data_IF_093908697493
#
_entry.id   IF_093908697493
#
_cell.length_a   1.000
_cell.length_b   1.000
_cell.length_c   1.000
_cell.angle_alpha   90.00
_cell.angle_beta   90.00
_cell.angle_gamma   90.00
#
_symmetry.space_group_name_H-M   'P 1'
#
loop_
_entity.id
_entity.type
_entity.pdbx_description
1 polymer ?
#
# COMPACT_ATOMS: atom_id res chain seq x y z
N UNK A 1 4.67 0.71 -11.59
CA UNK A 1 3.74 -0.37 -11.84
C UNK A 1 4.03 -0.76 -13.20
N UNK A 2 4.87 -0.71 -14.10
CA UNK A 2 5.56 -1.61 -15.03
C UNK A 2 6.13 -2.83 -14.68
N UNK A 3 6.84 -2.84 -14.22
CA UNK A 3 7.49 -4.04 -13.56
C UNK A 3 6.63 -5.11 -12.96
N UNK A 4 5.53 -4.65 -12.43
CA UNK A 4 5.31 -5.54 -10.91
C UNK A 4 4.00 -6.06 -11.83
N UNK A 5 3.53 -6.35 -13.42
CA UNK A 5 3.11 -6.84 -14.24
C UNK A 5 1.58 -6.47 -14.03
N UNK A 6 1.10 -5.06 -13.47
CA UNK A 6 -0.14 -4.73 -13.26
C UNK A 6 -0.51 -4.26 -15.03
N UNK A 7 -1.81 -4.13 -15.43
CA UNK A 7 -2.30 -4.17 -16.85
C UNK A 7 -2.26 -2.84 -17.19
N UNK A 8 -2.25 -2.54 -18.96
CA UNK A 8 -1.85 -1.09 -19.04
C UNK A 8 -3.25 -0.37 -18.08
N UNK A 9 -4.20 -1.20 -18.66
CA UNK A 9 -5.36 0.29 -18.89
C UNK A 9 -5.91 0.62 -16.79
N UNK A 10 -5.06 -0.85 -16.09
CA UNK A 10 -5.00 -0.26 -14.75
C UNK A 10 -4.07 0.43 -13.86
N UNK A 11 -3.16 0.36 -14.70
CA UNK A 11 -2.23 1.79 -14.46
C UNK A 11 -2.74 2.93 -15.36
N UNK A 12 -3.73 2.76 -15.87
CA UNK A 12 -3.52 4.47 -16.91
C UNK A 12 -5.11 4.68 -15.44
N UNK A 13 -5.78 4.36 -15.19
CA UNK A 13 -6.95 4.53 -14.18
C UNK A 13 -6.10 4.37 -12.85
N UNK A 14 -5.03 3.90 -12.32
CA UNK A 14 -3.88 4.50 -11.21
C UNK A 14 -3.33 5.50 -10.88
N UNK A 15 -3.39 6.22 -12.29
CA UNK A 15 -2.53 7.43 -12.24
C UNK A 15 -3.68 8.53 -11.59
N UNK A 16 -4.61 8.37 -12.64
CA UNK A 16 -5.69 9.10 -12.21
C UNK A 16 -6.20 9.28 -11.34
N UNK A 17 -6.61 8.01 -10.77
CA UNK A 17 -7.33 8.11 -9.39
C UNK A 17 -6.41 8.78 -8.46
N UNK A 18 -7.48 9.87 -7.59
CA UNK A 18 -7.14 10.62 -6.42
C UNK A 18 -7.69 9.41 -5.01
N UNK A 19 -7.18 8.20 -4.42
CA UNK A 19 -7.16 7.36 -3.52
C UNK A 19 -7.38 8.58 -2.11
N UNK A 20 -8.66 8.03 -1.74
CA UNK A 20 -8.45 8.47 -0.07
C UNK A 20 -8.10 7.58 0.53
N UNK A 21 -6.93 7.51 1.56
CA UNK A 21 -6.49 6.29 2.33
C UNK A 21 -6.81 6.83 3.81
N UNK A 22 -7.40 5.43 4.93
CA UNK A 22 -7.72 5.65 5.63
C UNK A 22 -7.29 4.94 6.59
N UNK A 23 -6.60 5.25 7.68
CA UNK A 23 -5.65 3.96 9.02
C UNK A 23 -6.48 4.47 9.98
N UNK A 24 -7.14 3.23 10.80
CA UNK A 24 -7.91 3.17 11.80
C UNK A 24 -6.82 1.76 12.74
N UNK A 25 -7.22 1.83 14.00
CA UNK A 25 -6.96 1.21 14.74
C UNK A 25 -8.11 0.67 15.49
N UNK A 26 -8.35 -0.79 15.24
CA UNK A 26 -9.38 -1.76 15.98
C UNK A 26 -8.74 -2.97 16.64
N UNK A 27 -8.54 -2.37 17.91
CA UNK A 27 -7.94 -3.06 19.12
C UNK A 27 -6.61 -3.55 19.02
N UNK A 28 -5.81 -4.97 18.74
CA UNK A 28 -5.06 -5.34 18.34
C UNK A 28 -4.60 -5.25 16.62
N UNK A 29 -5.22 -4.77 16.16
CA UNK A 29 -5.02 -4.51 14.79
C UNK A 29 -5.58 -3.23 13.98
N UNK A 30 -4.81 -3.44 12.80
CA UNK A 30 -4.52 -1.85 12.15
C UNK A 30 -5.45 -1.95 10.98
N UNK A 31 -6.20 -1.35 10.89
CA UNK A 31 -7.72 -0.96 9.41
C UNK A 31 -6.76 -0.67 8.70
N UNK A 32 -6.12 -0.73 7.38
CA UNK A 32 -6.13 0.31 5.86
C UNK A 32 -7.18 -0.03 4.96
N UNK A 33 -7.91 1.44 4.82
CA UNK A 33 -8.93 1.36 3.54
C UNK A 33 -8.34 2.33 2.96
N UNK A 34 -8.28 1.74 1.38
CA UNK A 34 -8.19 2.91 0.23
C UNK A 34 -9.15 2.65 -0.66
N UNK A 35 -9.73 4.13 -1.05
CA UNK A 35 -11.00 4.46 -1.28
C UNK A 35 -10.87 5.54 -2.65
N UNK A 36 -11.26 4.46 -3.71
CA UNK A 36 -11.38 5.53 -5.15
C UNK A 36 -12.29 5.35 -5.79
N UNK A 37 -12.34 5.74 -6.71
CA UNK A 37 -13.47 5.73 -7.75
C UNK A 37 -13.62 4.75 -8.94
N UNK A 38 -12.44 4.37 -8.44
CA UNK A 38 -12.23 2.98 -9.42
C UNK A 38 -12.42 1.51 -8.61
N UNK A 39 -11.61 0.93 -7.74
CA UNK A 39 -11.61 0.03 -6.89
C UNK A 39 -11.68 0.39 -5.15
N UNK A 40 -12.06 -0.23 -4.23
CA UNK A 40 -12.31 0.18 -3.11
C UNK A 40 -11.06 -1.00 -2.40
N UNK A 41 -10.41 -1.06 -1.60
CA UNK A 41 -9.57 -2.19 -0.84
C UNK A 41 -8.97 -1.84 0.41
N UNK A 42 -9.58 -3.05 1.34
CA UNK A 42 -9.36 -2.99 2.89
C UNK A 42 -8.34 -3.81 2.99
N UNK A 43 -7.72 -3.98 4.16
CA UNK A 43 -6.90 -5.01 4.64
C UNK A 43 -6.76 -4.84 6.00
N UNK A 44 -6.83 -5.97 6.88
CA UNK A 44 -6.92 -5.96 8.59
C UNK A 44 -5.61 -6.73 8.67
N UNK A 45 -4.62 -6.19 10.01
CA UNK A 45 -3.86 -7.27 9.95
C UNK A 45 -3.14 -6.46 11.33
N UNK A 46 -2.11 -7.35 12.26
CA UNK A 46 -1.55 -6.90 13.19
C UNK A 46 -0.04 -6.48 12.70
N UNK A 47 0.60 -6.03 13.50
CA UNK A 47 1.89 -5.46 13.17
C UNK A 47 2.62 -6.56 13.76
N UNK A 48 3.37 -6.87 12.24
CA UNK A 48 5.09 -7.85 12.69
C UNK A 48 4.01 -9.02 12.46
N UNK A 49 3.06 -9.17 12.19
CA UNK A 49 1.70 -10.37 11.90
C UNK A 49 1.87 -10.75 10.07
N UNK A 50 2.62 -11.93 9.63
CA UNK A 50 2.04 -11.97 7.96
C UNK A 50 0.90 -12.67 7.74
N UNK A 51 0.21 -12.35 6.68
CA UNK A 51 -1.35 -12.52 6.51
C UNK A 51 -1.48 -12.36 4.92
N UNK A 52 -2.57 -13.27 4.56
CA UNK A 52 -2.59 -13.27 2.55
C UNK A 52 -3.07 -11.87 2.58
N UNK A 53 -3.08 -11.20 1.22
CA UNK A 53 -3.43 -9.84 0.72
C UNK A 53 -3.50 -9.94 -0.83
N UNK A 54 -4.90 -10.08 -1.29
CA UNK A 54 -5.41 -9.94 -2.07
C UNK A 54 -5.38 -8.56 -2.93
N UNK A 55 -4.66 -7.91 -3.31
CA UNK A 55 -3.74 -6.54 -4.45
C UNK A 55 -4.68 -5.80 -5.32
N UNK A 56 -5.03 -4.99 -5.26
CA UNK A 56 -6.15 -3.91 -6.35
C UNK A 56 -6.04 -4.61 -7.86
N UNK A 57 -5.18 -5.30 -8.35
CA UNK A 57 -4.49 -6.21 -9.51
C UNK A 57 -4.53 -7.03 -9.29
N UNK A 58 -5.80 -7.78 -8.22
CA UNK A 58 -5.85 -9.56 -8.20
C UNK A 58 -4.79 -10.48 -8.01
N UNK A 59 -3.32 -9.91 -7.81
CA UNK A 59 -2.64 -10.45 -6.95
C UNK A 59 -2.67 -10.94 -5.92
N UNK A 60 -2.38 -12.74 -5.54
CA UNK A 60 -2.32 -13.17 -3.99
C UNK A 60 -0.57 -12.88 -3.59
N UNK A 61 -0.67 -12.60 -2.58
CA UNK A 61 0.67 -12.56 -1.85
C UNK A 61 0.81 -12.41 -0.53
N UNK A 62 1.80 -12.87 0.06
CA UNK A 62 2.09 -12.92 1.75
C UNK A 62 2.24 -11.29 1.96
N UNK A 63 1.97 -10.84 2.96
CA UNK A 63 1.99 -9.31 3.51
C UNK A 63 2.51 -9.51 4.79
N UNK A 64 3.56 -8.20 4.89
CA UNK A 64 3.66 -8.10 6.60
C UNK A 64 3.65 -6.49 6.89
N UNK A 65 3.06 -6.06 7.68
CA UNK A 65 3.10 -4.49 8.20
C UNK A 65 3.66 -4.18 9.43
N UNK A 66 4.89 -3.64 9.78
CA UNK A 66 5.68 -3.07 10.91
C UNK A 66 5.47 -1.56 10.86
N UNK A 67 6.04 -1.30 12.13
CA UNK A 67 5.91 -0.08 12.15
C UNK A 67 7.79 0.21 12.71
N UNK A 68 8.54 0.77 11.88
CA UNK A 68 9.84 1.23 12.15
C UNK A 68 10.07 2.61 12.26
N UNK A 69 10.52 2.66 13.67
CA UNK A 69 10.09 4.07 14.51
C UNK A 69 8.99 4.65 13.63
N UNK A 70 8.54 5.70 13.10
CA UNK A 70 7.66 6.46 12.94
C UNK A 70 7.00 6.34 11.37
N UNK A 71 7.71 5.06 10.65
CA UNK A 71 7.35 4.61 9.62
C UNK A 71 6.74 3.46 9.78
N UNK A 72 5.36 3.56 8.34
CA UNK A 72 4.84 2.23 8.07
C UNK A 72 4.86 1.52 7.18
N UNK A 73 6.03 0.18 7.26
CA UNK A 73 6.73 -0.28 6.61
C UNK A 73 5.77 -1.57 6.13
N UNK A 74 4.90 -1.92 4.71
CA UNK A 74 4.70 -3.11 4.48
C UNK A 74 4.68 -3.52 3.27
N UNK A 75 5.32 -4.80 3.28
CA UNK A 75 6.58 -5.15 2.54
C UNK A 75 5.14 -6.58 2.38
N UNK A 76 5.18 -6.89 0.27
CA UNK A 76 4.21 -7.57 -0.01
C UNK A 76 5.16 -8.95 -0.86
N UNK A 77 5.15 -9.61 -0.71
CA UNK A 77 5.86 -10.78 -1.39
C UNK A 77 5.03 -12.11 -2.20
N UNK A 78 5.59 -12.15 -3.13
CA UNK A 78 4.59 -12.97 -4.26
C UNK A 78 5.74 -14.20 -5.31
N UNK A 79 5.94 -14.56 -5.89
CA UNK A 79 6.21 -15.58 -7.01
C UNK A 79 7.72 -15.01 -6.85
N UNK A 80 8.60 -14.74 -5.90
CA UNK A 80 10.04 -14.37 -5.68
C UNK A 80 10.37 -13.13 -5.63
N UNK A 81 9.03 -12.34 -6.08
CA UNK A 81 9.23 -11.08 -6.42
C UNK A 81 8.59 -10.29 -4.50
N UNK A 82 9.22 -9.02 -4.62
CA UNK A 82 8.90 -8.22 -2.86
C UNK A 82 8.73 -6.89 -3.57
N UNK A 83 7.53 -6.14 -3.20
CA UNK A 83 7.58 -5.07 -3.15
C UNK A 83 7.38 -4.21 -1.73
N UNK A 84 8.05 -2.90 -1.54
CA UNK A 84 7.89 -2.11 -0.41
C UNK A 84 7.36 -0.90 -0.50
N UNK A 85 6.23 -0.86 0.59
CA UNK A 85 5.59 0.01 0.57
C UNK A 85 5.84 0.93 1.94
N UNK A 86 6.42 2.28 2.14
CA UNK A 86 6.73 3.30 3.07
C UNK A 86 5.79 4.16 3.49
N UNK A 87 4.98 4.77 4.16
CA UNK A 87 4.21 5.59 4.40
C UNK A 87 4.90 6.31 6.15
N UNK A 88 4.88 7.68 5.78
CA UNK A 88 5.53 8.56 6.32
C UNK A 88 5.22 9.77 6.82
N UNK A 89 4.64 10.32 7.86
CA UNK A 89 4.23 11.72 8.09
C UNK A 89 5.37 12.87 7.89
N UNK A 90 5.17 13.63 7.01
CA UNK A 90 6.56 15.06 6.64
C UNK A 90 5.12 15.99 6.45
N UNK A 91 5.92 17.40 7.47
CA UNK A 91 5.23 18.52 7.76
C UNK A 91 3.32 18.29 7.96
N UNK A 92 2.98 17.56 7.80
CA UNK A 92 1.47 16.84 8.60
C UNK A 92 0.77 16.54 7.16
N UNK A 93 1.90 15.97 6.12
CA UNK A 93 1.13 15.21 5.31
C UNK A 93 1.74 13.35 4.71
N UNK A 94 1.14 13.05 4.25
CA UNK A 94 1.49 11.01 4.75
C UNK A 94 2.09 11.24 3.10
N UNK A 95 3.23 10.86 3.42
CA UNK A 95 4.53 10.61 1.94
C UNK A 95 4.43 9.02 2.15
N UNK A 96 3.70 8.33 0.88
CA UNK A 96 4.47 6.93 0.50
C UNK A 96 5.14 6.79 -0.73
N UNK A 97 6.14 5.94 0.04
CA UNK A 97 7.27 5.02 -0.82
C UNK A 97 6.96 3.91 -1.41
N UNK A 98 6.54 3.86 -2.50
CA UNK A 98 6.66 2.20 -3.41
C UNK A 98 7.92 2.16 -3.85
N UNK A 99 8.78 1.24 -3.58
CA UNK A 99 9.79 0.04 -4.15
C UNK A 99 9.77 -0.80 -4.71
N UNK A 100 10.28 -0.93 -5.90
CA UNK A 100 9.72 -2.48 -6.32
C UNK A 100 11.44 -2.68 -7.67
N UNK A 101 12.32 -3.61 -6.75
CA UNK A 101 13.34 -3.53 -7.88
C UNK A 101 14.28 -2.44 -7.47
N UNK A 102 14.78 -1.62 -8.47
CA UNK A 102 15.52 -0.61 -9.39
C UNK A 102 14.04 0.84 -9.23
N UNK A 103 12.68 0.58 -9.17
CA UNK A 103 11.47 1.11 -9.68
C UNK A 103 11.19 1.92 -8.30
N UNK A 104 11.14 3.08 -8.08
CA UNK A 104 10.83 4.20 -7.17
C UNK A 104 9.27 4.65 -7.21
N UNK A 105 8.38 5.33 -6.78
CA UNK A 105 7.29 5.71 -6.83
C UNK A 105 6.90 6.57 -5.50
N UNK A 106 6.70 7.86 -5.49
CA UNK A 106 6.20 8.50 -4.84
C UNK A 106 4.84 8.82 -4.45
N UNK A 107 4.13 9.11 -3.63
CA UNK A 107 2.66 9.87 -3.60
C UNK A 107 2.36 10.23 -2.34
N UNK A 108 1.93 12.12 -2.30
CA UNK A 108 1.86 12.59 -1.34
C UNK A 108 0.51 13.08 -1.03
N UNK A 109 -0.14 12.42 -0.13
CA UNK A 109 -1.76 12.90 0.51
C UNK A 109 -1.56 13.96 1.74
N UNK A 110 -2.85 14.71 1.54
CA UNK A 110 -3.13 15.76 2.19
C UNK A 110 -4.52 15.44 3.21
N UNK A 111 -4.16 15.32 4.82
CA UNK A 111 -5.40 15.12 5.51
C UNK A 111 -6.27 15.91 5.18
N UNK A 112 -7.46 15.63 4.94
CA UNK A 112 -8.36 15.75 4.79
C UNK A 112 -9.22 16.35 5.82
#
# INVERSE_FOLDING_TARGET
>A
LDGLGVGFATRQVGNVTKPTVIISSEGDKVVIRTQSTFKNTEISFKLGEEFDETTPDDRNCKSVVTLDGDKLVHVQKWDGKETNFVREIKDGKMVMTLTFGDVVAVRHYEKA
#
